data_IF_404260370394
#
_entry.id   IF_404260370394
#
_cell.length_a   1.000
_cell.length_b   1.000
_cell.length_c   1.000
_cell.angle_alpha   90.00
_cell.angle_beta   90.00
_cell.angle_gamma   90.00
#
_symmetry.space_group_name_H-M   'P 1'
#
loop_
_entity.id
_entity.type
_entity.pdbx_description
1 polymer ?
#
# COMPACT_ATOMS: atom_id res chain seq x y z
N UNK A 1 -19.66 -12.57 50.25
CA UNK A 1 -19.06 -11.53 49.46
C UNK A 1 -18.39 -12.19 48.43
N UNK A 2 -19.11 -13.12 47.55
CA UNK A 2 -18.30 -13.58 46.31
C UNK A 2 -19.12 -13.45 45.39
N UNK A 3 -20.16 -12.97 45.20
CA UNK A 3 -21.34 -12.98 44.21
C UNK A 3 -20.92 -11.71 43.32
N UNK A 4 -20.60 -10.75 43.54
CA UNK A 4 -20.38 -9.26 43.04
C UNK A 4 -19.44 -9.42 42.46
N UNK A 5 -18.32 -10.45 42.17
CA UNK A 5 -16.98 -10.55 41.64
C UNK A 5 -17.68 -11.29 40.10
N UNK A 6 -18.18 -12.37 40.20
CA UNK A 6 -18.58 -13.09 39.37
C UNK A 6 -19.15 -12.16 38.18
N UNK A 7 -20.63 -11.31 38.68
CA UNK A 7 -21.42 -10.38 37.81
C UNK A 7 -20.78 -9.21 37.30
N UNK A 8 -19.12 -9.09 38.05
CA UNK A 8 -18.48 -7.52 37.74
C UNK A 8 -17.63 -8.48 36.10
N UNK A 9 -17.24 -9.63 36.61
CA UNK A 9 -15.94 -10.52 35.20
C UNK A 9 -16.71 -10.66 33.97
N UNK A 10 -18.53 -10.69 34.18
CA UNK A 10 -19.20 -11.50 33.07
C UNK A 10 -19.28 -9.67 32.25
N UNK A 11 -19.59 -9.00 33.24
CA UNK A 11 -20.21 -7.28 32.66
C UNK A 11 -18.75 -6.46 31.84
N UNK A 12 -17.65 -7.21 32.24
CA UNK A 12 -16.08 -7.13 31.72
C UNK A 12 -16.39 -7.48 29.94
N UNK A 13 -16.66 -9.01 30.51
CA UNK A 13 -16.58 -9.26 29.23
C UNK A 13 -17.66 -9.34 27.64
N UNK A 14 -18.48 -8.61 28.52
CA UNK A 14 -19.51 -8.16 27.59
C UNK A 14 -19.19 -6.69 26.78
N UNK A 15 -18.82 -6.22 27.54
CA UNK A 15 -18.09 -4.72 27.05
C UNK A 15 -17.18 -4.84 26.13
N UNK A 16 -16.34 -5.99 26.41
CA UNK A 16 -15.52 -6.31 24.78
C UNK A 16 -15.78 -6.38 23.74
N UNK A 17 -16.87 -6.93 24.00
CA UNK A 17 -17.95 -7.01 22.36
C UNK A 17 -18.19 -5.69 21.88
N UNK A 18 -18.53 -5.24 22.47
CA UNK A 18 -19.01 -3.60 21.90
C UNK A 18 -17.98 -2.69 21.07
N UNK A 19 -16.75 -3.25 21.41
CA UNK A 19 -15.64 -2.30 20.84
C UNK A 19 -15.48 -2.88 18.93
N UNK A 20 -16.04 -3.73 18.57
CA UNK A 20 -16.05 -4.29 17.09
C UNK A 20 -17.27 -3.42 16.43
N UNK A 21 -18.11 -2.40 16.96
CA UNK A 21 -18.52 -1.69 16.10
C UNK A 21 -18.41 -0.05 15.76
N UNK A 22 -17.23 -0.33 14.83
CA UNK A 22 -17.17 0.52 13.50
C UNK A 22 -15.94 1.40 13.95
N UNK A 23 -14.50 1.46 13.32
CA UNK A 23 -14.06 1.72 12.46
C UNK A 23 -14.22 2.40 11.62
N UNK A 24 -16.18 3.46 11.25
CA UNK A 24 -15.75 4.05 9.94
C UNK A 24 -14.85 4.72 9.96
N UNK A 25 -13.74 4.21 9.06
CA UNK A 25 -12.67 4.54 8.27
C UNK A 25 -13.24 5.62 7.05
N UNK A 26 -13.83 6.74 7.49
CA UNK A 26 -13.99 8.06 6.70
C UNK A 26 -12.45 8.16 5.68
N UNK A 27 -12.57 7.19 4.74
CA UNK A 27 -11.32 7.60 3.69
C UNK A 27 -12.24 7.24 2.74
N UNK A 28 -12.43 8.85 1.81
CA UNK A 28 -12.95 8.52 0.85
C UNK A 28 -12.75 8.23 -0.68
N UNK A 29 -12.56 6.51 -0.54
CA UNK A 29 -12.54 5.99 -1.91
C UNK A 29 -12.78 4.58 -1.57
N UNK A 30 -13.66 3.71 -2.37
CA UNK A 30 -14.26 3.04 -2.39
C UNK A 30 -13.12 1.63 -1.77
N UNK A 31 -14.33 0.65 -1.10
CA UNK A 31 -13.62 -0.23 -0.70
C UNK A 31 -12.86 -1.37 -1.81
N UNK A 32 -13.89 -0.90 -2.82
CA UNK A 32 -13.41 -1.79 -4.65
C UNK A 32 -11.85 -1.12 -4.45
N UNK A 33 -11.82 0.09 -4.99
CA UNK A 33 -11.13 0.72 -5.66
C UNK A 33 -9.37 0.60 -5.33
N UNK A 34 -9.49 0.77 -3.33
CA UNK A 34 -8.36 0.38 -2.45
C UNK A 34 -7.96 -0.61 -2.60
N UNK A 35 -8.89 -1.82 -2.81
CA UNK A 35 -8.40 -3.41 -3.38
C UNK A 35 -7.75 -3.60 -4.48
N UNK A 36 -8.57 -2.62 -5.21
CA UNK A 36 -7.93 -2.68 -6.58
C UNK A 36 -6.46 -2.04 -6.88
N UNK A 37 -6.04 -0.81 -6.22
CA UNK A 37 -4.77 0.07 -6.58
C UNK A 37 -3.60 -0.84 -5.10
N UNK A 38 -4.33 -1.38 -4.21
CA UNK A 38 -3.03 -2.29 -4.01
C UNK A 38 -2.61 -3.37 -3.90
N UNK A 39 -3.42 -4.36 -5.40
CA UNK A 39 -3.32 -4.94 -5.86
C UNK A 39 -2.17 -4.78 -6.99
N UNK A 40 -2.52 -4.11 -7.94
CA UNK A 40 -1.55 -2.76 -8.83
C UNK A 40 -0.37 -2.39 -8.23
N UNK A 41 -0.08 -2.08 -6.81
CA UNK A 41 1.19 -1.80 -6.05
C UNK A 41 1.69 -2.58 -5.94
N UNK A 42 0.89 -3.94 -5.50
CA UNK A 42 1.94 -5.10 -5.35
C UNK A 42 2.36 -6.12 -6.77
N UNK A 43 1.57 -6.02 -7.96
CA UNK A 43 2.11 -6.19 -8.76
C UNK A 43 3.27 -5.44 -9.83
N UNK A 44 3.55 -4.38 -9.82
CA UNK A 44 4.21 -2.71 -9.97
C UNK A 44 5.76 -3.62 -9.15
N UNK A 45 5.69 -3.63 -7.87
CA UNK A 45 6.38 -4.30 -6.66
C UNK A 45 7.28 -5.47 -6.84
N UNK A 46 6.20 -6.11 -7.86
CA UNK A 46 6.88 -7.88 -8.00
C UNK A 46 7.70 -7.71 -9.15
N UNK A 47 7.04 -7.03 -9.94
CA UNK A 47 8.02 -6.72 -11.71
C UNK A 47 9.50 -6.05 -11.15
N UNK A 48 9.56 -4.69 -10.53
CA UNK A 48 10.58 -3.68 -10.50
C UNK A 48 12.04 -5.12 -9.59
N UNK A 49 11.03 -5.85 -8.61
CA UNK A 49 12.21 -6.91 -8.01
C UNK A 49 12.56 -7.87 -9.03
N UNK A 50 11.82 -8.35 -9.99
CA UNK A 50 12.57 -8.99 -10.76
C UNK A 50 13.36 -8.47 -11.76
N UNK A 51 13.07 -7.53 -11.80
CA UNK A 51 13.90 -6.56 -13.14
C UNK A 51 15.02 -6.06 -12.39
N UNK A 52 15.40 -6.21 -11.08
CA UNK A 52 16.45 -6.04 -10.54
C UNK A 52 17.12 -4.21 -10.83
N UNK A 53 15.82 -3.50 -11.38
CA UNK A 53 15.71 -2.28 -12.26
C UNK A 53 16.26 -1.36 -10.74
N UNK A 54 15.85 -1.77 -9.47
CA UNK A 54 16.10 -0.68 -8.30
C UNK A 54 17.15 -2.15 -7.52
N UNK A 55 17.42 -1.11 -5.84
CA UNK A 55 17.77 -1.83 -4.68
C UNK A 55 15.98 -1.17 -3.88
N UNK A 56 15.24 -2.26 -3.80
CA UNK A 56 14.02 -1.87 -3.18
C UNK A 56 13.52 -0.79 -1.99
N UNK A 57 14.73 -0.84 -1.43
CA UNK A 57 14.66 0.16 -0.02
C UNK A 57 14.88 1.58 -0.34
N UNK A 58 14.99 1.87 -1.74
CA UNK A 58 15.38 3.27 -2.08
C UNK A 58 14.07 3.58 -3.23
N UNK A 59 13.25 3.09 -3.55
CA UNK A 59 12.29 3.35 -4.62
C UNK A 59 10.99 2.99 -3.64
N UNK A 60 10.26 3.79 -3.79
CA UNK A 60 8.50 3.80 -3.25
C UNK A 60 7.66 3.52 -4.55
N UNK A 61 6.42 2.56 -4.71
CA UNK A 61 5.64 2.72 -5.39
C UNK A 61 4.44 2.59 -4.55
N UNK A 62 3.20 3.59 -4.98
CA UNK A 62 1.88 4.02 -4.48
C UNK A 62 0.94 3.94 -5.52
N UNK A 63 -0.56 3.55 -5.24
CA UNK A 63 -1.30 3.63 -6.63
C UNK A 63 -2.20 4.33 -6.49
N UNK A 64 -2.95 5.46 -6.70
CA UNK A 64 -4.19 5.84 -6.35
C UNK A 64 -5.28 6.34 -7.36
N UNK A 65 -6.32 5.65 -7.68
CA UNK A 65 -6.99 5.33 -9.06
C UNK A 65 -6.54 5.02 -10.00
N UNK A 66 -5.95 3.61 -9.60
CA UNK A 66 -5.25 3.46 -11.03
C UNK A 66 -3.57 4.22 -11.69
N UNK A 67 -3.00 5.23 -10.94
CA UNK A 67 -2.40 6.05 -11.20
C UNK A 67 -0.94 5.39 -10.54
N UNK A 68 -0.68 5.12 -10.77
CA UNK A 68 1.02 4.60 -10.43
C UNK A 68 1.87 5.75 -10.07
N UNK A 69 2.69 6.07 -8.97
CA UNK A 69 3.70 7.05 -8.46
C UNK A 69 4.99 6.35 -8.10
N UNK A 70 5.77 6.36 -9.11
CA UNK A 70 7.24 6.08 -8.51
C UNK A 70 8.19 6.85 -7.61
N UNK A 71 8.53 7.03 -6.87
CA UNK A 71 9.08 8.05 -6.07
C UNK A 71 10.95 7.35 -5.08
N UNK A 72 12.11 8.29 -5.42
CA UNK A 72 12.91 7.50 -4.99
C UNK A 72 14.22 8.46 -5.18
N UNK A 73 15.06 7.27 -5.69
CA UNK A 73 16.17 7.29 -6.23
C UNK A 73 16.97 5.58 -7.01
N UNK A 74 17.38 6.20 -8.12
CA UNK A 74 17.79 5.33 -9.05
C UNK A 74 19.37 5.48 -9.10
N UNK A 75 20.11 4.85 -9.72
CA UNK A 75 21.41 4.74 -10.02
C UNK A 75 21.82 5.36 -11.21
N UNK A 76 20.91 5.27 -12.33
CA UNK A 76 20.80 5.54 -13.68
C UNK A 76 19.88 6.31 -13.87
N UNK A 77 19.68 6.86 -15.66
CA UNK A 77 18.89 7.27 -16.20
C UNK A 77 18.06 6.06 -16.94
N UNK A 78 18.65 5.05 -17.15
CA UNK A 78 18.47 3.55 -17.63
C UNK A 78 17.18 2.92 -16.74
N UNK A 79 17.77 3.27 -15.55
CA UNK A 79 17.07 2.38 -13.93
C UNK A 79 15.90 2.85 -14.37
N UNK A 80 15.70 4.19 -14.49
CA UNK A 80 14.36 5.21 -14.28
C UNK A 80 13.74 4.84 -15.45
N UNK A 81 13.99 5.09 -16.90
CA UNK A 81 13.66 4.59 -17.60
C UNK A 81 13.01 3.01 -17.93
N UNK A 82 13.54 2.35 -17.05
CA UNK A 82 12.69 0.88 -16.75
C UNK A 82 11.80 0.63 -16.10
N UNK A 83 12.09 1.37 -14.89
CA UNK A 83 10.94 1.51 -13.77
C UNK A 83 9.57 1.64 -14.13
N UNK A 84 9.36 2.63 -14.90
CA UNK A 84 8.93 3.50 -15.59
C UNK A 84 7.50 2.34 -16.53
N UNK A 85 8.67 1.69 -17.57
CA UNK A 85 7.69 0.89 -18.23
C UNK A 85 7.68 -0.18 -17.62
N UNK A 86 8.18 -0.85 -16.53
CA UNK A 86 7.30 -2.23 -15.53
C UNK A 86 6.48 -1.66 -15.15
N UNK A 87 6.07 -0.61 -14.77
CA UNK A 87 5.11 -0.04 -14.03
C UNK A 87 3.81 0.16 -15.07
N UNK A 88 4.23 0.59 -16.29
CA UNK A 88 3.30 0.73 -17.29
C UNK A 88 2.48 -0.53 -18.06
N UNK A 89 3.58 -1.73 -18.08
CA UNK A 89 3.34 -3.20 -18.07
C UNK A 89 2.23 -3.63 -16.53
N UNK A 90 2.10 -3.13 -15.54
CA UNK A 90 1.47 -4.11 -14.62
C UNK A 90 -0.49 -3.65 -15.09
N UNK A 91 -1.27 -4.66 -14.84
CA UNK A 91 -2.28 -4.83 -14.96
C UNK A 91 -2.68 -3.96 -14.49
N UNK A 92 -3.89 -3.01 -14.82
CA UNK A 92 -5.06 -2.16 -14.14
C UNK A 92 -4.32 -0.46 -13.81
N UNK A 93 -3.37 -0.56 -14.58
CA UNK A 93 -2.80 0.84 -14.21
C UNK A 93 -3.19 1.86 -15.39
N UNK A 94 -3.53 2.84 -15.19
CA UNK A 94 -4.02 4.01 -16.36
C UNK A 94 -2.72 5.01 -16.16
N UNK A 95 -1.93 5.39 -15.44
CA UNK A 95 -0.94 6.40 -15.24
C UNK A 95 0.12 5.93 -14.85
N UNK A 96 1.39 7.04 -15.20
CA UNK A 96 2.29 6.92 -14.35
C UNK A 96 3.18 7.95 -14.19
N UNK A 97 3.37 8.34 -13.06
CA UNK A 97 3.91 9.35 -12.76
C UNK A 97 5.33 9.14 -12.33
N UNK A 98 6.60 9.30 -13.17
CA UNK A 98 7.57 8.99 -12.51
C UNK A 98 8.65 9.97 -12.40
N UNK A 99 8.95 10.13 -10.57
CA UNK A 99 9.57 11.26 -9.92
C UNK A 99 10.61 10.62 -9.01
N UNK A 100 11.07 9.67 -9.87
CA UNK A 100 12.53 8.86 -9.42
C UNK A 100 14.13 10.06 -9.84
N UNK A 101 14.93 10.17 -9.04
CA UNK A 101 15.81 10.93 -9.37
C UNK A 101 16.76 10.01 -9.75
N UNK A 102 17.75 10.28 -10.62
CA UNK A 102 18.86 9.85 -11.20
C UNK A 102 19.93 10.42 -9.96
N UNK A 103 20.68 9.11 -9.08
CA UNK A 103 21.95 9.59 -8.15
C UNK A 103 22.82 10.13 -8.99
N UNK A 104 23.19 11.29 -9.32
CA UNK A 104 25.02 11.82 -9.69
C UNK A 104 25.87 11.72 -8.40
N UNK A 105 26.67 10.82 -8.94
CA UNK A 105 27.72 10.58 -8.22
C UNK A 105 28.75 11.02 -9.05
#
# INVERSE_FOLDING_TARGET
MRLGRLMKTLVVMVAVLSVLSGCRSMTGKSAGTNIDDASITTAVKSKLVADKVSNLTRVNVDTNNGTVYLNGTVESAEQRARAEQIAREAKGVHNVVNNLQVQRN
#
